data_IF_989730239808
#
_entry.id   IF_989730239808
#
_cell.length_a   1.000
_cell.length_b   1.000
_cell.length_c   1.000
_cell.angle_alpha   90.00
_cell.angle_beta   90.00
_cell.angle_gamma   90.00
#
_symmetry.space_group_name_H-M   'P 1'
#
loop_
_entity.id
_entity.type
_entity.pdbx_description
1 polymer ?
#
# COMPACT_ATOMS: atom_id res chain seq x y z
N UNK A 1 46.41 -22.35 4.87
CA UNK A 1 46.33 -23.96 5.15
C UNK A 1 46.07 -23.86 6.42
N UNK A 2 44.76 -24.90 6.45
CA UNK A 2 44.46 -25.72 7.63
C UNK A 2 43.75 -24.79 8.12
N UNK A 3 42.61 -25.45 9.18
CA UNK A 3 41.00 -25.89 8.44
C UNK A 3 40.07 -25.79 9.43
N UNK A 4 38.99 -26.37 9.80
CA UNK A 4 38.63 -27.63 9.73
C UNK A 4 37.03 -27.66 9.50
N UNK A 5 36.32 -28.58 8.53
CA UNK A 5 34.92 -28.70 8.54
C UNK A 5 34.18 -29.23 9.56
N UNK A 6 33.25 -28.67 10.08
CA UNK A 6 32.27 -29.82 11.24
C UNK A 6 30.84 -29.93 10.58
N UNK A 7 30.34 -30.80 10.14
CA UNK A 7 29.08 -30.97 9.71
C UNK A 7 28.13 -30.86 11.08
N UNK A 8 26.79 -30.85 10.36
CA UNK A 8 25.78 -30.78 11.38
C UNK A 8 24.56 -31.70 10.76
N UNK A 9 24.65 -33.01 11.61
CA UNK A 9 23.36 -33.32 10.69
C UNK A 9 22.26 -33.83 11.66
N UNK A 10 20.62 -33.43 11.02
CA UNK A 10 19.88 -34.06 11.90
C UNK A 10 18.29 -33.75 11.26
N UNK A 11 17.31 -33.89 10.59
CA UNK A 11 17.02 -35.69 11.43
C UNK A 11 15.82 -36.05 10.00
N UNK A 12 16.32 -36.91 8.97
CA UNK A 12 14.95 -38.20 8.72
C UNK A 12 13.36 -37.84 9.79
N UNK A 13 12.35 -37.50 9.40
CA UNK A 13 11.08 -37.94 9.81
C UNK A 13 10.54 -38.75 8.86
N UNK A 14 10.61 -40.31 8.83
CA UNK A 14 9.81 -41.53 8.17
C UNK A 14 8.73 -41.11 8.78
N UNK A 15 7.67 -40.67 7.88
CA UNK A 15 5.80 -41.06 7.72
C UNK A 15 5.87 -42.40 6.67
N UNK A 16 5.04 -43.22 7.56
CA UNK A 16 4.49 -44.51 7.15
C UNK A 16 3.44 -45.11 6.25
N UNK A 17 4.20 -45.57 5.71
CA UNK A 17 2.86 -46.72 4.41
C UNK A 17 2.03 -47.17 5.35
N UNK A 18 0.87 -46.89 5.07
CA UNK A 18 -0.76 -48.18 5.21
C UNK A 18 -0.93 -48.45 3.91
N UNK A 19 -1.34 -49.85 4.11
CA UNK A 19 -1.50 -50.66 2.82
C UNK A 19 -3.06 -50.72 2.38
N UNK A 20 -3.46 -50.67 1.31
CA UNK A 20 -4.03 -51.54 0.12
C UNK A 20 -5.75 -51.17 0.82
N UNK A 21 -6.23 -50.94 -0.24
CA UNK A 21 -7.93 -50.74 -0.38
C UNK A 21 -8.49 -50.86 -2.06
N UNK A 22 -8.45 -52.63 -2.08
CA UNK A 22 -8.84 -53.24 -3.65
C UNK A 22 -10.53 -52.45 -4.13
N UNK A 23 -10.83 -51.29 -4.52
CA UNK A 23 -12.24 -50.89 -5.31
C UNK A 23 -11.86 -50.46 -6.87
N UNK A 24 -12.87 -51.45 -7.60
CA UNK A 24 -13.15 -50.43 -8.84
C UNK A 24 -13.47 -49.57 -9.43
N UNK A 25 -12.92 -48.95 -10.78
CA UNK A 25 -13.16 -48.53 -11.35
C UNK A 25 -14.08 -47.07 -10.93
N UNK A 26 -14.17 -45.67 -10.85
CA UNK A 26 -14.33 -44.70 -11.16
C UNK A 26 -13.77 -43.73 -12.27
N UNK A 27 -14.04 -43.03 -12.58
CA UNK A 27 -13.49 -41.53 -13.29
C UNK A 27 -12.23 -41.28 -12.87
N UNK A 28 -11.44 -40.41 -12.70
CA UNK A 28 -10.44 -40.00 -12.65
C UNK A 28 -11.57 -38.42 -12.81
N UNK A 29 -11.38 -37.27 -11.41
CA UNK A 29 -11.67 -35.65 -12.13
C UNK A 29 -10.32 -35.35 -11.99
N UNK A 30 -10.06 -34.22 -13.39
CA UNK A 30 -9.14 -33.58 -13.57
C UNK A 30 -8.51 -33.08 -12.55
N UNK A 31 -7.04 -33.00 -12.36
CA UNK A 31 -6.45 -32.02 -10.99
C UNK A 31 -7.11 -30.73 -11.66
N UNK A 32 -8.03 -29.99 -10.52
CA UNK A 32 -8.28 -28.62 -10.28
C UNK A 32 -7.05 -28.13 -10.10
N UNK A 33 -6.38 -27.54 -11.01
CA UNK A 33 -4.97 -26.68 -10.13
C UNK A 33 -5.19 -25.98 -9.32
N UNK A 34 -4.39 -26.46 -8.05
CA UNK A 34 -4.86 -25.25 -7.48
C UNK A 34 -3.86 -24.25 -7.97
N UNK A 35 -4.34 -23.43 -7.76
CA UNK A 35 -3.66 -21.85 -7.96
C UNK A 35 -2.78 -21.55 -6.85
N UNK A 36 -1.57 -21.71 -6.92
CA UNK A 36 -0.37 -21.00 -6.17
C UNK A 36 -0.54 -20.13 -5.51
N UNK A 37 -1.40 -20.21 -4.80
CA UNK A 37 -1.20 -18.85 -4.02
C UNK A 37 -0.03 -17.72 -3.76
N UNK A 38 0.54 -16.84 -4.89
CA UNK A 38 1.53 -16.35 -4.56
C UNK A 38 2.01 -15.48 -3.57
N UNK A 39 3.03 -16.56 -2.87
CA UNK A 39 3.53 -16.15 -1.14
C UNK A 39 3.66 -14.35 -1.48
N UNK A 40 2.87 -13.61 -0.99
CA UNK A 40 3.78 -12.41 -0.52
C UNK A 40 4.95 -12.17 0.23
N UNK A 41 5.89 -11.53 -0.70
CA UNK A 41 7.13 -11.25 -0.18
C UNK A 41 7.66 -10.74 1.33
N UNK A 42 8.54 -10.81 2.19
CA UNK A 42 8.59 -9.36 3.18
C UNK A 42 8.95 -8.14 2.34
N UNK A 43 9.15 -8.33 1.41
CA UNK A 43 9.88 -6.61 0.87
C UNK A 43 8.43 -6.56 -0.04
N UNK A 44 7.63 -7.30 -0.52
CA UNK A 44 5.68 -6.59 -0.88
C UNK A 44 5.71 -5.82 0.43
N UNK A 45 5.30 -6.44 1.23
CA UNK A 45 5.19 -6.03 2.74
C UNK A 45 5.63 -4.64 3.03
N UNK A 46 6.60 -4.90 3.32
CA UNK A 46 7.66 -3.53 3.59
C UNK A 46 7.57 -2.23 2.40
N UNK A 47 7.25 -2.69 0.98
CA UNK A 47 6.89 -1.68 -0.06
C UNK A 47 5.52 -1.22 0.28
N UNK A 48 4.41 -2.14 0.93
CA UNK A 48 3.21 -1.51 1.18
C UNK A 48 3.08 -0.80 2.27
N UNK A 49 4.08 -1.10 3.45
CA UNK A 49 3.95 -0.37 4.80
C UNK A 49 4.24 1.09 4.35
N UNK A 50 5.85 1.13 3.20
CA UNK A 50 6.10 2.23 3.00
C UNK A 50 5.04 3.36 2.26
N UNK A 51 4.22 2.38 1.30
CA UNK A 51 3.20 3.42 0.36
C UNK A 51 2.04 4.15 1.27
N UNK A 52 1.58 2.97 2.55
CA UNK A 52 0.57 3.67 3.36
C UNK A 52 1.25 4.69 4.62
N UNK A 53 2.34 4.52 4.85
CA UNK A 53 3.10 5.81 5.39
C UNK A 53 3.28 7.19 4.78
N UNK A 54 3.72 6.80 2.95
CA UNK A 54 3.69 8.42 2.63
C UNK A 54 2.25 8.64 2.12
N UNK A 55 1.33 7.87 2.16
CA UNK A 55 -0.51 8.44 1.96
C UNK A 55 -0.64 9.05 2.89
N UNK A 56 -0.05 8.79 4.45
CA UNK A 56 -0.45 9.41 5.83
C UNK A 56 0.31 10.60 5.85
N UNK A 57 1.69 10.95 4.96
CA UNK A 57 1.94 12.24 5.36
C UNK A 57 1.94 13.07 3.87
N UNK A 58 0.57 12.50 3.26
CA UNK A 58 0.38 13.24 2.42
C UNK A 58 -1.31 13.99 3.14
N UNK A 59 -1.67 13.29 3.63
CA UNK A 59 -3.16 13.59 4.16
C UNK A 59 -2.52 14.59 5.19
N UNK A 60 -1.06 14.12 6.19
CA UNK A 60 -0.47 15.40 6.86
C UNK A 60 -0.68 16.48 6.81
N UNK A 61 -0.29 17.15 5.24
CA UNK A 61 -0.15 18.21 4.50
C UNK A 61 -1.12 18.67 3.91
N UNK A 62 -2.11 17.94 3.35
CA UNK A 62 -3.85 18.42 3.14
C UNK A 62 -4.35 19.03 4.28
N UNK A 63 -4.61 18.47 5.57
CA UNK A 63 -5.54 18.45 6.79
C UNK A 63 -5.05 18.99 7.62
N UNK A 64 -3.73 19.41 7.37
CA UNK A 64 -2.82 21.35 8.26
C UNK A 64 -3.34 21.66 7.25
N UNK A 65 -3.22 22.16 6.36
CA UNK A 65 -3.79 23.22 5.08
C UNK A 65 -5.20 23.83 5.29
N UNK A 66 -5.83 22.78 5.16
CA UNK A 66 -7.52 22.85 5.45
C UNK A 66 -7.77 23.47 7.12
N UNK A 67 -7.06 22.97 7.47
CA UNK A 67 -7.50 23.51 9.54
C UNK A 67 -6.52 25.19 9.72
N UNK A 68 -5.72 25.04 8.99
CA UNK A 68 -5.25 26.61 8.75
C UNK A 68 -5.54 27.53 8.50
N UNK A 69 -6.59 27.41 7.30
CA UNK A 69 -7.34 27.91 6.41
C UNK A 69 -8.49 28.24 7.34
N UNK A 70 -9.07 27.03 8.04
CA UNK A 70 -10.00 27.65 8.97
C UNK A 70 -10.23 28.33 9.63
N UNK A 71 -8.83 27.91 10.87
CA UNK A 71 -8.44 28.98 11.53
C UNK A 71 -8.05 30.26 11.32
N UNK A 72 -8.08 30.78 9.84
CA UNK A 72 -7.58 32.12 9.57
C UNK A 72 -6.50 32.65 9.55
N UNK A 73 -5.24 30.87 9.92
CA UNK A 73 -3.86 31.18 10.40
C UNK A 73 -3.24 31.36 8.41
N UNK A 74 -4.11 30.85 7.35
CA UNK A 74 -3.58 30.84 6.20
C UNK A 74 -4.16 31.68 5.33
N UNK A 75 -3.85 32.10 3.65
CA UNK A 75 -4.42 32.33 2.94
C UNK A 75 -5.10 31.46 1.69
N UNK A 76 -6.60 31.10 1.21
CA UNK A 76 -6.73 30.08 0.10
C UNK A 76 -5.61 29.67 -0.63
N UNK A 77 -5.04 31.00 -1.28
CA UNK A 77 -4.05 30.64 -2.09
C UNK A 77 -2.33 29.88 -1.07
N UNK A 78 -1.95 29.88 -0.41
CA UNK A 78 -1.69 29.39 0.11
C UNK A 78 -1.49 27.80 0.58
N UNK A 79 -3.27 27.34 0.67
CA UNK A 79 -3.61 26.19 1.03
C UNK A 79 -3.16 25.70 -0.10
N UNK A 80 -3.77 26.06 -1.75
CA UNK A 80 -3.75 25.48 -2.61
C UNK A 80 -1.78 25.32 -2.99
N UNK A 81 -1.03 26.28 -2.54
CA UNK A 81 0.54 25.67 -2.73
C UNK A 81 1.24 24.79 -1.64
N UNK A 82 -0.12 24.40 -0.93
CA UNK A 82 0.30 23.12 0.57
C UNK A 82 -0.63 21.92 -0.73
N UNK A 83 -1.54 22.11 -1.17
CA UNK A 83 -2.14 21.01 -2.24
C UNK A 83 -1.43 20.53 -3.01
N UNK A 84 -0.53 21.65 -3.92
CA UNK A 84 0.65 21.24 -4.98
C UNK A 84 1.56 20.34 -4.47
N UNK A 85 2.32 20.74 -3.44
CA UNK A 85 3.39 20.07 -2.32
C UNK A 85 2.64 18.39 -1.86
N UNK A 86 1.03 18.10 -1.22
CA UNK A 86 0.98 17.16 -1.13
C UNK A 86 0.64 16.09 -2.92
N UNK A 87 0.10 16.77 -3.62
CA UNK A 87 -0.12 15.98 -5.17
C UNK A 87 0.99 15.67 -5.35
N UNK A 88 2.41 16.27 -5.16
CA UNK A 88 3.76 16.17 -5.42
C UNK A 88 4.40 14.98 -4.58
N UNK A 89 3.88 14.91 -3.55
CA UNK A 89 4.08 13.76 -2.82
C UNK A 89 3.75 12.66 -3.20
N UNK A 90 1.70 12.65 -3.46
CA UNK A 90 1.46 11.06 -3.52
C UNK A 90 2.25 10.77 -5.15
N UNK A 91 2.48 11.48 -6.06
CA UNK A 91 2.78 11.15 -7.34
C UNK A 91 3.95 10.31 -7.17
N UNK A 92 5.08 10.59 -6.17
CA UNK A 92 6.11 9.40 -6.04
C UNK A 92 5.90 8.28 -5.49
N UNK A 93 4.83 8.05 -5.03
CA UNK A 93 4.68 7.27 -4.26
C UNK A 93 4.40 5.32 -5.33
N UNK A 94 4.96 4.61 -5.25
CA UNK A 94 4.64 3.72 -6.27
C UNK A 94 3.51 3.02 -6.35
N UNK A 95 2.99 2.94 -7.27
CA UNK A 95 1.57 2.36 -7.84
C UNK A 95 1.75 1.38 -8.71
N UNK A 96 2.59 0.96 -9.29
CA UNK A 96 2.43 -0.44 -10.52
C UNK A 96 2.20 -1.55 -10.07
N UNK A 97 1.87 -2.07 -8.78
CA UNK A 97 2.04 -3.35 -8.16
C UNK A 97 0.18 -3.59 -8.70
N UNK A 98 0.14 -4.55 -8.74
CA UNK A 98 -1.48 -5.48 -8.61
C UNK A 98 -1.91 -5.81 -7.68
N UNK A 99 -1.56 -5.31 -6.35
CA UNK A 99 -2.01 -5.35 -4.73
C UNK A 99 -2.73 -4.31 -4.45
N UNK A 100 -3.32 -4.66 -3.44
CA UNK A 100 -4.63 -3.49 -3.15
C UNK A 100 -4.04 -2.10 -2.68
N UNK A 101 -3.02 -2.10 -1.66
CA UNK A 101 -2.14 -0.74 -1.73
C UNK A 101 -1.73 0.07 -2.74
N UNK A 102 -1.01 -0.97 -3.56
CA UNK A 102 -0.71 -0.16 -5.10
C UNK A 102 -1.98 0.34 -5.86
N UNK A 103 -3.14 -0.62 -5.84
CA UNK A 103 -4.24 0.44 -6.56
C UNK A 103 -5.13 1.25 -6.06
N UNK A 104 -4.95 1.42 -4.45
CA UNK A 104 -5.41 2.18 -3.80
C UNK A 104 -4.82 3.61 -3.71
N UNK A 105 -3.50 3.39 -3.91
CA UNK A 105 -2.67 4.62 -4.53
C UNK A 105 -2.81 5.40 -5.76
N UNK A 106 -2.89 4.30 -6.63
CA UNK A 106 -3.47 4.81 -8.55
C UNK A 106 -4.44 5.08 -7.93
N UNK A 107 -5.78 4.68 -7.46
CA UNK A 107 -6.90 5.60 -7.45
C UNK A 107 -6.30 6.87 -6.96
N UNK A 108 -5.81 7.12 -5.87
CA UNK A 108 -5.77 8.43 -5.02
C UNK A 108 -5.00 9.55 -6.35
N UNK A 109 -4.26 8.63 -6.87
CA UNK A 109 -3.64 10.05 -8.22
C UNK A 109 -4.48 9.79 -9.26
N UNK A 110 -5.44 9.05 -9.40
CA UNK A 110 -6.32 9.76 -10.62
C UNK A 110 -7.57 10.98 -9.97
N UNK A 111 -7.10 10.71 -8.74
CA UNK A 111 -8.40 11.88 -7.76
C UNK A 111 -7.67 13.51 -7.86
N UNK A 112 -6.12 12.90 -7.60
CA UNK A 112 -5.64 14.08 -7.40
C UNK A 112 -4.46 14.46 -8.53
N UNK A 113 -4.38 13.97 -9.98
CA UNK A 113 -3.38 14.35 -10.88
C UNK A 113 -2.15 15.49 -10.77
N UNK A 114 -1.40 14.84 -10.61
CA UNK A 114 0.07 15.63 -10.56
C UNK A 114 0.04 16.70 -11.67
N UNK A 115 0.54 18.15 -11.01
CA UNK A 115 0.75 19.29 -11.84
C UNK A 115 1.86 19.39 -12.75
N UNK A 116 1.68 19.50 -14.13
CA UNK A 116 3.00 20.01 -14.72
C UNK A 116 3.30 21.59 -13.89
N UNK A 117 4.58 21.35 -13.63
CA UNK A 117 5.40 22.39 -13.13
C UNK A 117 5.05 23.87 -13.97
N UNK A 118 4.66 25.16 -13.77
CA UNK A 118 4.97 26.42 -14.36
C UNK A 118 3.70 26.37 -15.21
N UNK A 119 2.93 25.71 -15.44
CA UNK A 119 1.41 25.78 -16.20
C UNK A 119 0.49 26.89 -15.30
N UNK A 120 0.71 27.08 -14.28
CA UNK A 120 -0.33 27.57 -13.59
C UNK A 120 -1.71 26.69 -12.78
N UNK A 121 -1.74 25.51 -13.58
CA UNK A 121 -2.74 24.75 -12.96
C UNK A 121 -2.94 24.51 -11.55
N UNK A 122 -4.20 24.99 -11.11
CA UNK A 122 -4.49 24.54 -9.60
C UNK A 122 -4.94 22.95 -9.20
N UNK A 123 -4.20 23.01 -8.04
CA UNK A 123 -4.44 21.51 -7.65
C UNK A 123 -5.87 20.93 -7.51
N UNK A 124 -6.36 19.94 -7.57
CA UNK A 124 -7.61 19.24 -8.05
C UNK A 124 -7.87 18.00 -7.19
N UNK A 125 -9.10 17.70 -6.88
CA UNK A 125 -9.23 16.65 -6.14
C UNK A 125 -8.95 16.85 -4.81
N UNK A 126 -7.80 16.91 -3.80
CA UNK A 126 -7.43 16.58 -2.43
C UNK A 126 -8.75 17.21 -1.72
N UNK A 127 -9.21 17.15 -0.91
CA UNK A 127 -10.40 17.58 -0.05
C UNK A 127 -12.02 17.15 -0.97
N UNK A 128 -12.19 16.45 -1.75
CA UNK A 128 -13.36 16.28 -3.15
C UNK A 128 -13.96 15.26 -2.12
N UNK A 129 -15.01 14.88 -2.52
CA UNK A 129 -15.98 13.29 -2.26
C UNK A 129 -15.17 12.31 -2.54
N UNK A 130 -14.43 12.55 -4.09
CA UNK A 130 -14.31 11.56 -4.70
C UNK A 130 -12.44 10.95 -3.77
N UNK A 131 -11.82 12.41 -3.49
CA UNK A 131 -10.70 11.88 -2.62
C UNK A 131 -10.79 11.54 -1.34
N UNK A 132 -11.66 11.76 -0.37
CA UNK A 132 -12.34 11.08 0.88
C UNK A 132 -12.58 9.50 0.54
N UNK A 133 -13.64 9.25 -0.33
CA UNK A 133 -13.75 7.65 -0.73
C UNK A 133 -12.31 6.77 -1.34
N UNK A 134 -11.98 7.74 -2.23
CA UNK A 134 -10.34 7.23 -2.16
C UNK A 134 -9.56 6.40 -0.95
N UNK A 135 -9.32 7.30 -0.11
CA UNK A 135 -8.75 7.03 1.55
C UNK A 135 -9.86 6.08 1.70
N UNK A 136 -10.91 5.94 2.12
CA UNK A 136 -11.50 4.80 2.84
C UNK A 136 -11.30 3.77 2.21
N UNK A 137 -11.16 3.59 0.64
CA UNK A 137 -10.89 2.27 0.10
C UNK A 137 -9.82 1.72 0.54
N UNK A 138 -8.58 2.77 0.47
CA UNK A 138 -7.20 2.15 1.23
C UNK A 138 -7.24 1.94 2.30
N UNK A 139 -7.93 2.66 3.39
CA UNK A 139 -7.71 2.27 4.86
C UNK A 139 -7.62 0.63 5.26
N UNK A 140 -8.55 -0.12 4.92
CA UNK A 140 -8.38 -1.57 5.27
C UNK A 140 -6.70 -2.66 4.61
N UNK A 141 -6.34 -2.20 3.17
CA UNK A 141 -5.14 -2.75 2.51
C UNK A 141 -4.04 -2.09 3.73
N UNK A 142 -3.95 -0.68 3.78
CA UNK A 142 -3.39 -0.17 5.21
C UNK A 142 -3.04 -0.99 6.14
N UNK A 143 -4.32 -0.97 6.84
CA UNK A 143 -4.27 -1.78 8.16
C UNK A 143 -3.98 -2.95 8.44
N UNK A 144 -4.20 -3.75 7.02
CA UNK A 144 -3.86 -5.44 6.73
C UNK A 144 -2.49 -5.63 6.96
N UNK A 145 -1.68 -4.55 6.49
CA UNK A 145 0.17 -4.89 6.45
C UNK A 145 0.51 -3.99 7.57
N UNK A 146 -0.38 -3.18 9.01
CA UNK A 146 -0.24 -2.99 9.93
C UNK A 146 0.64 -1.56 9.98
N UNK A 147 0.18 -0.90 8.81
CA UNK A 147 0.34 0.29 8.48
C UNK A 147 -0.88 1.71 8.34
N UNK A 148 -1.96 1.69 9.38
CA UNK A 148 -2.88 2.07 9.13
C UNK A 148 -3.06 3.48 9.06
N UNK A 149 -4.05 4.04 7.93
CA UNK A 149 -3.83 5.59 7.36
C UNK A 149 -4.20 6.20 8.71
N UNK A 150 -2.95 7.62 9.20
CA UNK A 150 -3.19 8.37 9.95
C UNK A 150 -2.70 9.55 9.55
N UNK A 151 -2.82 10.81 10.44
CA UNK A 151 -2.38 12.13 9.81
C UNK A 151 -1.70 12.76 11.45
N UNK A 152 -1.13 13.39 11.23
CA UNK A 152 -0.74 14.20 12.49
C UNK A 152 -1.04 15.76 12.83
N UNK A 153 -2.20 16.23 13.15
CA UNK A 153 -2.22 17.85 13.22
C UNK A 153 -1.18 18.64 13.92
N UNK A 154 -0.85 19.69 13.54
CA UNK A 154 -0.08 20.44 14.34
C UNK A 154 -0.23 22.18 14.02
N UNK A 155 -0.23 22.89 15.12
CA UNK A 155 -0.32 24.43 15.22
C UNK A 155 0.99 25.03 14.55
N UNK A 156 1.40 25.43 13.49
CA UNK A 156 2.65 26.29 13.20
C UNK A 156 2.18 26.66 11.86
N UNK A 157 2.48 27.65 11.60
CA UNK A 157 3.43 28.12 9.65
C UNK A 157 4.17 29.65 10.12
#
# INVERSE_FOLDING_TARGET
MRGKQAAGASALVLAALMVAGCGSASAEPEPTGEATQADTTEEDTARDVAACKAVSDVMTIADNADIALSEGRMAAQEQRGWYDVATRVLDRIPSTGDDAVSQGVADLKETAPPLTPGTGAEPLGIGSDAWGNALATLAEPCLAVDAELTYHVFTGG
#
